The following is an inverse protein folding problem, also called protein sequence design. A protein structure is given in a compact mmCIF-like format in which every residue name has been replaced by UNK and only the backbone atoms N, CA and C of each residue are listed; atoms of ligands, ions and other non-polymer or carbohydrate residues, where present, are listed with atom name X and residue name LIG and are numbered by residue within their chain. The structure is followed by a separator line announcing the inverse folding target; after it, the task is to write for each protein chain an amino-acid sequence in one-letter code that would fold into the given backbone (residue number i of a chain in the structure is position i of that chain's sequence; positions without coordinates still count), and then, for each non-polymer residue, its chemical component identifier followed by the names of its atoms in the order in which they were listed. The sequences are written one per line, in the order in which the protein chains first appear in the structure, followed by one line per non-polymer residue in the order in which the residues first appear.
data_IF_497172412580
#
_entry.id   IF_497172412580
#
_cell.length_a   1.000
_cell.length_b   1.000
_cell.length_c   1.000
_cell.angle_alpha   90.00
_cell.angle_beta   90.00
_cell.angle_gamma   90.00
#
_symmetry.space_group_name_H-M   'P 1'
#
loop_
_entity.id
_entity.type
_entity.pdbx_description
1 polymer ?
#
# COMPACT_ATOMS: atom_id res chain seq x y z
N UNK A 1 44.45 -4.71 -37.17
CA UNK A 1 42.64 -5.16 -36.12
C UNK A 1 42.93 -5.23 -34.87
N UNK A 2 42.67 -4.42 -33.71
CA UNK A 2 42.44 -5.56 -33.10
C UNK A 2 41.06 -5.17 -32.52
N UNK A 3 40.75 -6.52 -31.83
CA UNK A 3 39.37 -7.27 -31.64
C UNK A 3 38.58 -5.98 -30.33
N UNK A 4 37.77 -5.26 -29.81
CA UNK A 4 37.32 -5.03 -28.95
C UNK A 4 37.12 -5.47 -27.58
N UNK A 5 37.35 -5.26 -26.62
CA UNK A 5 38.15 -6.21 -24.74
C UNK A 5 36.25 -5.92 -24.66
N UNK A 6 36.64 -7.47 -23.56
CA UNK A 6 35.04 -8.07 -23.01
C UNK A 6 34.70 -7.25 -21.84
N UNK A 7 33.74 -6.40 -21.68
CA UNK A 7 32.80 -5.86 -20.99
C UNK A 7 32.68 -6.09 -19.93
N UNK A 8 33.23 -6.16 -18.61
CA UNK A 8 33.35 -6.86 -17.21
C UNK A 8 31.82 -6.09 -16.71
N UNK A 9 31.44 -7.72 -16.13
CA UNK A 9 29.89 -7.65 -15.92
C UNK A 9 29.44 -7.21 -13.97
N UNK A 10 30.86 -6.54 -13.79
CA UNK A 10 31.19 -5.52 -12.66
C UNK A 10 30.05 -4.82 -11.79
N UNK A 11 29.29 -4.34 -12.73
CA UNK A 11 28.10 -3.73 -12.26
C UNK A 11 26.30 -4.16 -11.82
N UNK A 12 26.67 -5.05 -11.02
CA UNK A 12 25.28 -5.95 -10.02
C UNK A 12 26.22 -5.98 -8.69
N UNK A 13 26.79 -5.14 -7.90
CA UNK A 13 27.39 -4.85 -6.62
C UNK A 13 27.01 -4.12 -5.71
N UNK A 14 25.58 -3.96 -6.23
CA UNK A 14 24.58 -3.09 -5.04
C UNK A 14 23.60 -3.74 -4.69
N UNK A 15 23.44 -4.97 -4.83
CA UNK A 15 22.17 -6.05 -4.68
C UNK A 15 22.03 -6.41 -3.03
N UNK A 16 23.30 -5.81 -2.10
CA UNK A 16 22.88 -6.39 -0.66
C UNK A 16 22.75 -5.48 0.32
N UNK A 17 22.98 -4.10 -0.01
CA UNK A 17 23.00 -2.70 0.93
C UNK A 17 21.57 -2.63 0.62
N UNK A 18 20.99 -2.69 -0.37
CA UNK A 18 19.42 -1.95 -0.88
C UNK A 18 18.63 -2.76 0.01
N UNK A 19 18.85 -3.93 0.18
CA UNK A 19 17.77 -5.06 0.18
C UNK A 19 17.60 -5.32 2.35
N UNK A 20 18.44 -4.65 2.81
CA UNK A 20 18.07 -4.49 4.10
C UNK A 20 17.00 -3.22 4.70
N UNK A 21 17.15 -2.38 3.44
CA UNK A 21 16.32 -0.95 3.69
C UNK A 21 15.24 -1.05 2.98
N UNK A 22 14.74 -2.22 2.52
CA UNK A 22 13.47 -2.31 1.72
C UNK A 22 12.60 -3.52 2.17
N UNK A 23 12.87 -4.29 2.84
CA UNK A 23 12.15 -5.36 3.67
C UNK A 23 10.98 -4.78 4.44
N UNK A 24 10.91 -3.39 4.74
CA UNK A 24 9.75 -2.84 5.35
C UNK A 24 8.55 -1.79 4.24
N UNK A 25 9.29 -1.65 3.36
CA UNK A 25 8.79 -0.84 2.38
C UNK A 25 7.39 -1.77 1.63
N UNK A 26 6.02 -0.81 1.90
CA UNK A 26 5.01 -1.26 0.90
C UNK A 26 4.85 -0.46 -0.32
N UNK A 27 4.38 -1.32 -1.17
CA UNK A 27 4.06 -0.31 -2.48
C UNK A 27 2.99 0.34 -2.37
N UNK A 28 2.18 1.37 -2.99
CA UNK A 28 1.01 2.22 -2.47
C UNK A 28 0.09 1.42 -3.28
N UNK A 29 -0.68 0.39 -3.18
CA UNK A 29 -1.88 0.25 -3.43
C UNK A 29 -2.87 0.80 -4.11
N UNK A 30 -3.51 0.13 -5.43
CA UNK A 30 -4.73 0.86 -6.03
C UNK A 30 -5.84 1.41 -5.39
N UNK A 31 -6.71 2.12 -5.31
CA UNK A 31 -7.94 2.34 -5.13
C UNK A 31 -9.38 2.20 -5.30
N UNK A 32 -9.31 1.44 -6.91
CA UNK A 32 -10.13 0.88 -7.13
C UNK A 32 -10.85 -0.07 -6.66
N UNK A 33 -12.44 0.04 -6.71
CA UNK A 33 -12.85 -1.55 -6.13
C UNK A 33 -12.32 -1.21 -4.62
N UNK A 34 -11.86 -0.34 -3.72
CA UNK A 34 -11.46 -0.63 -2.30
C UNK A 34 -12.21 -0.73 -1.60
N UNK A 35 -13.99 -0.42 -1.72
CA UNK A 35 -14.37 -0.52 -1.07
C UNK A 35 -15.40 -2.33 -0.76
N UNK A 36 -14.62 -2.85 -1.52
CA UNK A 36 -14.79 -4.67 -1.79
C UNK A 36 -13.91 -5.24 -0.82
N UNK A 37 -12.17 -4.86 -0.76
CA UNK A 37 -11.46 -5.27 -0.88
C UNK A 37 -11.08 -5.48 1.10
N UNK A 38 -11.97 -5.48 1.53
CA UNK A 38 -11.78 -5.64 3.54
C UNK A 38 -11.41 -7.41 3.20
N UNK A 39 -10.45 -6.93 4.74
CA UNK A 39 -9.78 -6.06 5.01
C UNK A 39 -8.41 -5.29 4.58
N UNK A 40 -8.04 -4.28 5.39
CA UNK A 40 -7.38 -3.51 4.68
C UNK A 40 -5.75 -3.44 5.23
N UNK A 41 -4.89 -2.66 4.81
CA UNK A 41 -3.17 -2.58 4.88
C UNK A 41 -2.84 -4.04 4.43
N UNK A 42 -1.62 -3.91 4.44
CA UNK A 42 -0.59 -5.49 3.97
C UNK A 42 -1.20 -6.31 4.65
N UNK A 43 -1.22 -6.33 6.07
CA UNK A 43 -1.41 -7.47 6.86
C UNK A 43 -2.94 -7.55 7.31
N UNK A 44 -4.34 -7.20 6.54
CA UNK A 44 -5.52 -7.35 7.14
C UNK A 44 -5.90 -6.76 8.17
N UNK A 45 -4.98 -5.83 8.93
CA UNK A 45 -5.70 -5.59 10.66
C UNK A 45 -6.47 -4.43 10.72
N UNK A 46 -7.34 -3.77 9.42
CA UNK A 46 -7.98 -3.05 9.51
C UNK A 46 -9.19 -3.84 9.14
N UNK A 47 -10.24 -3.80 9.49
CA UNK A 47 -11.82 -4.26 9.05
C UNK A 47 -12.48 -3.33 8.20
N UNK A 48 -12.91 -1.58 8.63
CA UNK A 48 -13.13 -0.77 8.11
C UNK A 48 -12.59 0.50 7.06
N UNK A 49 -13.18 0.45 6.35
CA UNK A 49 -12.41 1.57 5.40
C UNK A 49 -12.63 2.92 5.99
N UNK A 50 -13.51 3.10 7.12
CA UNK A 50 -13.71 4.27 7.63
C UNK A 50 -12.75 4.50 8.81
N UNK A 51 -12.63 3.37 9.38
CA UNK A 51 -11.00 3.06 9.98
C UNK A 51 -10.04 3.56 9.82
N UNK A 52 -10.18 2.94 8.37
CA UNK A 52 -8.84 3.15 8.35
C UNK A 52 -8.82 5.05 7.54
N UNK A 53 -9.49 5.32 7.28
CA UNK A 53 -9.37 6.75 7.18
C UNK A 53 -8.85 7.66 8.02
N UNK A 54 -10.11 7.30 9.17
CA UNK A 54 -9.52 8.23 10.20
C UNK A 54 -8.41 7.50 10.70
N UNK A 55 -7.45 6.55 10.92
CA UNK A 55 -6.24 6.56 11.12
C UNK A 55 -5.13 6.96 10.26
N UNK A 56 -5.54 7.43 9.11
CA UNK A 56 -4.71 8.11 8.07
C UNK A 56 -4.51 9.53 8.75
N UNK A 57 -6.12 10.41 9.07
CA UNK A 57 -6.27 11.13 9.31
C UNK A 57 -5.32 11.83 10.21
N UNK A 58 -5.53 11.08 11.44
CA UNK A 58 -4.48 11.08 12.37
C UNK A 58 -3.02 10.93 12.41
N UNK A 59 -2.64 10.26 11.24
CA UNK A 59 -1.38 10.43 11.08
C UNK A 59 -0.67 9.19 11.60
N UNK A 60 -1.45 8.10 11.11
CA UNK A 60 -1.22 6.72 11.92
C UNK A 60 -0.70 6.24 12.72
N UNK A 61 -1.18 6.71 14.45
CA UNK A 61 -0.80 7.00 15.77
C UNK A 61 -0.12 5.83 16.05
N UNK A 62 0.84 5.58 17.13
CA UNK A 62 1.42 4.11 17.35
C UNK A 62 0.80 4.09 18.30
N UNK A 63 0.33 2.46 18.21
CA UNK A 63 -0.64 2.24 19.83
C UNK A 63 0.59 1.89 20.86
N UNK A 64 0.73 2.61 22.43
CA UNK A 64 1.55 1.91 23.18
C UNK A 64 1.72 0.61 22.75
N UNK A 65 3.18 -0.02 23.20
CA UNK A 65 3.57 -1.26 23.02
C UNK A 65 3.77 -1.75 21.45
N UNK A 66 3.40 -1.30 20.44
CA UNK A 66 3.05 -1.43 18.75
C UNK A 66 4.51 -1.62 18.59
N UNK A 67 5.11 -2.41 18.36
CA UNK A 67 6.43 -2.71 17.68
C UNK A 67 6.57 -2.45 16.18
N UNK A 68 7.11 -0.98 15.73
CA UNK A 68 7.47 -0.99 14.58
C UNK A 68 8.51 -1.43 13.96
N UNK A 69 8.21 -1.75 12.27
CA UNK A 69 9.69 -1.81 11.76
C UNK A 69 10.12 -1.37 10.96
N UNK A 70 10.17 -0.17 10.64
CA UNK A 70 10.26 0.71 9.37
C UNK A 70 9.62 2.08 10.14
N UNK A 71 9.63 3.06 9.54
CA UNK A 71 9.50 4.44 9.56
C UNK A 71 7.83 4.79 8.55
N UNK A 72 7.20 5.28 8.72
CA UNK A 72 5.93 6.12 8.09
C UNK A 72 6.74 6.74 6.64
N UNK A 73 5.97 6.69 5.99
CA UNK A 73 6.09 7.74 4.63
C UNK A 73 5.86 9.25 4.93
N UNK A 74 6.50 10.11 4.83
CA UNK A 74 6.72 11.50 5.04
C UNK A 74 5.56 12.35 4.56
N UNK A 75 4.66 11.73 3.69
CA UNK A 75 3.17 12.04 3.53
C UNK A 75 2.40 11.99 4.39
N UNK A 76 2.34 10.69 4.89
CA UNK A 76 1.61 10.55 6.21
C UNK A 76 1.57 11.38 7.53
N UNK A 77 1.10 12.31 7.47
CA UNK A 77 0.92 13.42 8.69
C UNK A 77 -0.53 13.48 9.23
N UNK A 78 -0.52 14.27 9.66
CA UNK A 78 -1.81 14.47 11.04
C UNK A 78 -2.34 15.90 10.19
N UNK A 79 -3.34 15.55 9.25
CA UNK A 79 -4.03 16.20 8.56
C UNK A 79 -5.20 16.94 9.24
N UNK A 80 -5.70 16.17 10.18
CA UNK A 80 -7.13 16.26 11.31
C UNK A 80 -7.98 16.85 10.33
N UNK A 81 -8.17 15.86 9.64
CA UNK A 81 -9.99 15.89 8.66
C UNK A 81 -10.83 16.13 9.71
N UNK A 82 -11.68 16.57 9.84
CA UNK A 82 -13.30 16.47 9.89
C UNK A 82 -13.72 15.12 9.43
N UNK A 83 -15.27 15.40 10.14
CA UNK A 83 -15.97 14.37 9.79
C UNK A 83 -16.74 14.17 8.85
N UNK A 84 -16.75 15.59 8.36
CA UNK A 84 -17.41 15.96 6.92
C UNK A 84 -16.56 15.40 5.50
N UNK A 85 -15.20 15.83 6.19
CA UNK A 85 -14.12 15.40 4.71
C UNK A 85 -14.07 14.08 4.73
N UNK A 86 -13.66 13.15 6.33
CA UNK A 86 -13.94 11.48 6.00
C UNK A 86 -14.67 11.44 5.29
N UNK A 87 -16.08 11.40 5.43
CA UNK A 87 -17.76 11.03 4.67
C UNK A 87 -16.83 11.45 2.79
N UNK A 88 -16.72 12.81 2.77
CA UNK A 88 -16.90 13.03 1.22
C UNK A 88 -15.41 12.14 0.73
N UNK A 89 -14.41 11.39 1.54
CA UNK A 89 -13.70 10.77 0.81
C UNK A 89 -14.10 9.16 0.58
N UNK A 90 -14.86 8.96 1.37
CA UNK A 90 -15.32 7.83 1.86
C UNK A 90 -16.17 7.64 0.23
N UNK A 91 -17.15 8.47 0.43
CA UNK A 91 -17.96 9.00 -0.84
C UNK A 91 -17.13 8.92 -2.11
N UNK A 92 -16.31 9.71 -2.28
CA UNK A 92 -15.34 9.44 -3.19
C UNK A 92 -15.07 7.56 -3.50
N UNK A 93 -14.06 7.39 -3.01
CA UNK A 93 -13.57 5.69 -2.91
C UNK A 93 -15.05 4.98 -3.47
N UNK A 94 -16.27 5.24 -2.75
CA UNK A 94 -17.28 4.66 -3.55
C UNK A 94 -17.64 4.95 -4.89
N UNK A 95 -17.48 5.75 -5.37
CA UNK A 95 -17.37 6.04 -6.62
C UNK A 95 -16.34 5.35 -7.71
N UNK A 96 -15.15 4.91 -6.91
CA UNK A 96 -14.52 3.94 -7.81
C UNK A 96 -14.28 2.70 -7.65
N UNK A 97 -15.54 2.56 -7.80
CA UNK A 97 -15.90 0.91 -7.07
C UNK A 97 -17.18 0.42 -7.87
N UNK A 98 -17.41 -0.56 -8.80
CA UNK A 98 -18.33 -0.98 -9.69
C UNK A 98 -18.58 -2.37 -9.33
N UNK A 99 -20.09 -2.49 -9.18
CA UNK A 99 -21.22 -4.04 -8.75
C UNK A 99 -19.58 -5.27 -9.72
N UNK A 100 -19.60 -5.49 -8.36
CA UNK A 100 -18.79 -7.03 -8.68
C UNK A 100 -19.74 -7.84 -9.25
N UNK A 101 -18.90 -8.39 -11.18
CA UNK A 101 -19.63 -9.25 -11.83
C UNK A 101 -19.23 -10.95 -10.98
N UNK A 102 -20.39 -11.40 -10.97
CA UNK A 102 -20.77 -13.08 -10.37
C UNK A 102 -20.19 -14.24 -11.92
N UNK A 103 -18.99 -14.43 -12.08
CA UNK A 103 -18.07 -15.17 -12.72
C UNK A 103 -18.76 -16.90 -12.61
N UNK A 104 -19.46 -17.11 -13.58
CA UNK A 104 -19.81 -19.03 -13.57
C UNK A 104 -18.04 -19.31 -13.62
N UNK A 105 -18.05 -20.58 -12.07
CA UNK A 105 -17.06 -21.13 -12.46
C UNK A 105 -16.85 -22.16 -13.83
N UNK A 106 -15.66 -22.22 -14.69
CA UNK A 106 -15.43 -22.97 -15.32
C UNK A 106 -15.22 -24.48 -15.33
N UNK A 107 -16.03 -25.44 -15.98
CA UNK A 107 -15.92 -26.59 -15.92
C UNK A 107 -14.41 -27.05 -16.86
N UNK A 108 -13.52 -27.51 -15.47
CA UNK A 108 -11.97 -27.85 -16.22
C UNK A 108 -12.02 -28.96 -16.74
N UNK A 109 -11.15 -29.14 -17.81
CA UNK A 109 -11.19 -30.64 -18.65
C UNK A 109 -10.39 -31.88 -17.69
#
# INVERSE_FOLDING_TARGET
MPLPAKVPWTMVALRQQDWKQTKVNFRTPGLRNVIHTAPYLHNGSISSLSELINLLSQGMPQKTGQQINGTLSPHIQNVRLSSKEQENILAFLESLSSVPSKTERPVLP
#
